data_IF_304738821218
#
_entry.id   IF_304738821218
#
_cell.length_a   1.000
_cell.length_b   1.000
_cell.length_c   1.000
_cell.angle_alpha   90.00
_cell.angle_beta   90.00
_cell.angle_gamma   90.00
#
_symmetry.space_group_name_H-M   'P 1'
#
loop_
_entity.id
_entity.type
_entity.pdbx_description
1 polymer ?
#
# COMPACT_ATOMS: atom_id res chain seq x y z
N UNK A 1 9.49 5.39 -16.10
CA UNK A 1 9.51 6.07 -14.96
C UNK A 1 7.82 6.49 -14.53
N UNK A 2 7.35 6.17 -13.28
CA UNK A 2 6.20 6.72 -12.45
C UNK A 2 6.73 8.60 -12.59
N UNK A 3 5.57 9.44 -13.04
CA UNK A 3 5.86 11.23 -12.64
C UNK A 3 4.63 11.58 -12.51
N UNK A 4 4.59 12.29 -11.49
CA UNK A 4 3.84 13.86 -10.79
C UNK A 4 3.27 14.67 -12.37
N UNK A 5 2.20 14.38 -13.13
CA UNK A 5 1.71 15.18 -13.60
C UNK A 5 0.50 16.52 -13.62
N UNK A 6 -0.03 16.21 -12.53
CA UNK A 6 -1.16 16.63 -12.01
C UNK A 6 -0.11 17.85 -10.69
N UNK A 7 -1.30 19.48 -10.57
CA UNK A 7 -0.75 20.09 -9.67
C UNK A 7 -1.45 19.71 -8.19
N UNK A 8 -0.37 20.68 -6.89
CA UNK A 8 -1.01 20.59 -5.40
C UNK A 8 -2.87 20.71 -5.48
N UNK A 9 -3.36 21.47 -6.67
CA UNK A 9 -4.65 21.91 -6.71
C UNK A 9 -5.60 20.31 -6.80
N UNK A 10 -4.71 19.47 -7.57
CA UNK A 10 -5.14 18.24 -7.72
C UNK A 10 -5.47 17.05 -6.90
N UNK A 11 -4.01 17.76 -6.64
CA UNK A 11 -3.95 16.55 -4.97
C UNK A 11 -5.07 16.36 -3.92
N UNK A 12 -5.28 17.53 -3.66
CA UNK A 12 -5.74 18.16 -2.66
C UNK A 12 -7.18 17.93 -2.91
N UNK A 13 -8.11 18.01 -4.25
CA UNK A 13 -9.47 17.88 -4.63
C UNK A 13 -9.58 16.17 -4.00
N UNK A 14 -8.34 15.42 -4.81
CA UNK A 14 -8.43 13.88 -4.77
C UNK A 14 -8.22 13.47 -3.39
N UNK A 15 -7.67 14.05 -2.28
CA UNK A 15 -7.76 13.59 -0.83
C UNK A 15 -9.41 13.86 -0.62
N UNK A 16 -9.39 15.35 -0.61
CA UNK A 16 -11.05 15.88 0.29
C UNK A 16 -12.24 15.14 -0.92
N UNK A 17 -12.17 14.32 -2.03
CA UNK A 17 -13.30 13.87 -2.82
C UNK A 17 -12.78 12.72 -1.98
N UNK A 18 -12.02 12.10 -1.76
CA UNK A 18 -11.90 10.51 -1.45
C UNK A 18 -13.23 10.23 -0.07
N UNK A 19 -13.47 9.07 -0.30
CA UNK A 19 -14.50 8.91 0.87
C UNK A 19 -14.53 9.00 1.98
N UNK A 20 -15.09 10.13 3.08
CA UNK A 20 -14.65 10.27 4.30
C UNK A 20 -14.40 8.47 4.97
N UNK A 21 -15.36 7.74 5.38
CA UNK A 21 -15.22 6.33 6.31
C UNK A 21 -13.90 5.55 5.70
N UNK A 22 -13.26 5.80 4.49
CA UNK A 22 -12.14 5.33 3.99
C UNK A 22 -10.88 5.93 4.74
N UNK A 23 -11.26 7.23 4.86
CA UNK A 23 -10.14 8.05 5.50
C UNK A 23 -9.83 7.51 7.34
N UNK A 24 -11.27 7.75 8.16
CA UNK A 24 -11.50 7.60 9.13
C UNK A 24 -11.02 5.95 9.68
N UNK A 25 -11.32 5.05 8.54
CA UNK A 25 -11.04 3.18 8.75
C UNK A 25 -9.82 3.33 9.05
N UNK A 26 -9.15 4.25 7.97
CA UNK A 26 -7.56 4.06 7.45
C UNK A 26 -6.82 4.30 9.36
N UNK A 27 -7.21 5.70 9.17
CA UNK A 27 -6.65 7.02 10.79
C UNK A 27 -6.92 5.79 11.93
N UNK A 28 -7.91 5.09 12.23
CA UNK A 28 -8.54 4.40 13.74
C UNK A 28 -7.80 3.05 13.21
N UNK A 29 -6.75 1.99 12.59
CA UNK A 29 -6.38 1.38 12.03
C UNK A 29 -4.88 1.71 12.70
N UNK A 30 -4.67 2.98 11.92
CA UNK A 30 -2.97 3.43 11.97
C UNK A 30 -2.41 3.83 12.99
N UNK A 31 -3.56 4.32 14.16
CA UNK A 31 -2.78 4.92 15.86
C UNK A 31 -3.13 3.65 16.39
N UNK A 32 -3.47 2.91 16.69
CA UNK A 32 -3.42 1.11 16.75
C UNK A 32 -2.05 0.48 16.19
N UNK A 33 -1.97 0.15 15.14
CA UNK A 33 -1.36 -0.13 14.25
C UNK A 33 0.16 0.04 14.57
N UNK A 34 0.58 1.47 14.66
CA UNK A 34 1.89 2.01 15.00
C UNK A 34 1.87 1.48 16.66
N UNK A 35 1.20 1.71 17.24
CA UNK A 35 1.22 1.17 19.21
C UNK A 35 1.62 -0.42 19.27
N UNK A 36 1.02 -1.23 18.29
CA UNK A 36 1.31 -2.37 18.26
C UNK A 36 2.83 -2.92 17.42
N UNK A 37 2.96 -2.47 16.47
CA UNK A 37 4.56 -2.51 15.96
C UNK A 37 5.83 -1.77 16.89
N UNK A 38 5.38 -0.83 17.92
CA UNK A 38 6.50 -0.30 18.46
C UNK A 38 6.39 -0.74 20.09
N UNK A 39 5.41 -1.63 20.21
CA UNK A 39 5.13 -2.36 21.57
C UNK A 39 5.55 -4.02 21.78
N UNK A 40 6.16 -3.98 22.78
CA UNK A 40 7.10 -5.74 23.08
C UNK A 40 5.95 -6.76 23.13
N UNK A 41 6.80 -8.01 21.98
CA UNK A 41 5.65 -8.82 21.46
C UNK A 41 4.56 -9.71 22.80
N UNK A 42 3.38 -9.69 22.17
CA UNK A 42 2.28 -10.82 22.88
C UNK A 42 1.44 -9.65 23.65
N UNK A 43 1.63 -8.07 23.58
CA UNK A 43 0.88 -7.13 24.60
C UNK A 43 -0.51 -6.99 23.92
N UNK A 44 -1.33 -6.13 24.75
CA UNK A 44 -3.02 -6.54 24.57
C UNK A 44 -2.85 -5.28 23.14
N UNK A 45 -2.08 -4.59 23.08
CA UNK A 45 -2.21 -4.20 21.36
C UNK A 45 -2.67 -5.16 20.01
N UNK A 46 -2.12 -6.11 20.18
CA UNK A 46 -2.76 -7.33 19.18
C UNK A 46 -3.84 -7.59 18.90
N UNK A 47 -4.79 -7.31 20.20
CA UNK A 47 -6.09 -7.49 20.08
C UNK A 47 -7.12 -6.44 19.77
N UNK A 48 -6.51 -5.34 20.24
CA UNK A 48 -6.74 -3.92 19.52
C UNK A 48 -6.36 -3.75 18.21
N UNK A 49 -5.32 -4.36 17.52
CA UNK A 49 -5.01 -4.25 16.04
C UNK A 49 -6.04 -5.25 15.31
N UNK A 50 -6.19 -6.54 15.77
CA UNK A 50 -7.54 -7.34 15.35
C UNK A 50 -8.53 -6.98 15.09
N UNK A 51 -9.69 -6.10 15.89
CA UNK A 51 -10.33 -5.53 15.97
C UNK A 51 -10.40 -4.70 15.29
N UNK A 52 -9.51 -3.76 15.07
CA UNK A 52 -9.68 -2.48 14.10
C UNK A 52 -9.27 -2.95 12.74
N UNK A 53 -8.19 -4.30 12.14
CA UNK A 53 -8.43 -4.14 11.06
C UNK A 53 -9.58 -5.57 10.41
N UNK A 54 -10.37 -5.49 11.45
CA UNK A 54 -11.61 -6.90 11.25
C UNK A 54 -12.73 -5.77 10.91
N UNK A 55 -13.01 -4.59 11.83
CA UNK A 55 -13.81 -3.75 10.87
C UNK A 55 -13.50 -2.65 9.98
N UNK A 56 -12.31 -2.74 9.70
CA UNK A 56 -11.90 -1.78 8.18
C UNK A 56 -11.89 -2.88 7.10
N UNK A 57 -11.14 -3.90 7.45
CA UNK A 57 -11.58 -4.70 6.73
C UNK A 57 -12.61 -4.91 5.56
N UNK A 58 -14.02 -5.13 6.38
CA UNK A 58 -15.38 -5.68 6.54
C UNK A 58 -15.92 -4.19 5.66
N UNK A 59 -15.59 -3.49 6.62
CA UNK A 59 -15.66 -1.82 5.68
C UNK A 59 -15.09 -2.08 4.17
N UNK A 60 -14.39 -2.43 3.80
CA UNK A 60 -13.62 -2.19 3.01
C UNK A 60 -14.17 -3.28 2.14
N UNK A 61 -14.94 -3.76 2.32
CA UNK A 61 -15.85 -5.26 1.50
C UNK A 61 -15.11 -6.55 1.86
N UNK A 62 -14.68 -6.99 2.95
CA UNK A 62 -14.61 -7.98 3.15
C UNK A 62 -15.47 -9.25 3.70
N UNK A 63 -15.76 -10.25 3.43
CA UNK A 63 -17.06 -10.84 4.04
C UNK A 63 -18.03 -10.87 3.12
N UNK A 64 -18.17 -10.00 1.51
CA UNK A 64 -19.08 -10.10 0.78
C UNK A 64 -18.71 -10.42 -0.33
N UNK A 65 -19.94 -11.18 -1.17
CA UNK A 65 -19.95 -11.94 -2.23
C UNK A 65 -18.77 -11.74 -3.13
N UNK A 66 -18.34 -13.40 -2.91
CA UNK A 66 -16.93 -13.11 -4.03
C UNK A 66 -15.65 -12.43 -3.29
N UNK A 67 -15.40 -11.67 -2.03
CA UNK A 67 -14.75 -11.64 -1.21
C UNK A 67 -14.25 -12.43 -0.49
N UNK A 68 -13.07 -12.85 -0.01
CA UNK A 68 -12.54 -13.54 1.13
C UNK A 68 -13.28 -13.44 2.29
N UNK A 69 -13.41 -14.32 3.23
CA UNK A 69 -14.39 -14.06 4.36
C UNK A 69 -13.04 -14.29 5.66
N UNK A 70 -12.79 -12.93 6.34
CA UNK A 70 -12.27 -12.80 7.92
C UNK A 70 -11.94 -14.06 8.61
N UNK A 71 -10.98 -14.54 8.90
CA UNK A 71 -11.02 -14.88 10.63
C UNK A 71 -11.65 -14.44 11.33
N UNK A 72 -12.11 -15.33 12.24
CA UNK A 72 -12.74 -14.69 13.40
C UNK A 72 -11.47 -14.00 14.18
N UNK A 73 -11.72 -12.74 14.93
CA UNK A 73 -10.69 -12.15 16.06
C UNK A 73 -10.01 -12.75 17.09
N UNK A 74 -10.25 -13.62 17.40
CA UNK A 74 -9.72 -14.63 18.35
C UNK A 74 -8.61 -15.11 17.69
N UNK A 75 -8.43 -15.37 16.23
CA UNK A 75 -7.22 -16.16 15.59
C UNK A 75 -6.48 -15.27 14.69
N UNK A 76 -6.92 -13.66 14.48
CA UNK A 76 -6.06 -13.01 13.78
C UNK A 76 -4.81 -12.41 15.06
N UNK A 77 -5.92 -12.48 16.03
CA UNK A 77 -4.81 -11.71 17.39
C UNK A 77 -4.24 -12.56 17.72
N UNK A 78 -4.23 -14.01 17.77
CA UNK A 78 -2.95 -15.25 17.92
C UNK A 78 -2.52 -15.18 17.38
N UNK A 79 -2.50 -14.88 15.76
CA UNK A 79 -1.26 -14.92 14.58
C UNK A 79 -0.83 -13.94 15.21
N UNK A 80 -1.50 -12.20 15.22
CA UNK A 80 -0.88 -11.18 15.72
C UNK A 80 0.23 -11.45 17.08
N UNK A 81 0.25 -11.96 17.87
CA UNK A 81 0.92 -12.51 18.78
C UNK A 81 1.97 -13.09 18.12
N UNK A 82 2.09 -13.81 16.98
CA UNK A 82 3.50 -14.40 17.00
C UNK A 82 4.59 -13.84 16.32
N UNK A 83 5.83 -14.16 16.78
CA UNK A 83 6.87 -12.94 16.83
C UNK A 83 7.13 -12.98 15.60
N UNK A 84 7.03 -14.28 14.60
CA UNK A 84 7.97 -13.89 13.71
C UNK A 84 7.30 -13.06 12.35
N UNK A 85 5.81 -12.45 12.68
CA UNK A 85 4.69 -12.14 11.76
C UNK A 85 5.26 -10.51 12.23
N UNK A 86 5.25 -10.19 13.40
CA UNK A 86 5.10 -8.94 14.15
C UNK A 86 6.66 -8.33 13.85
N UNK A 87 8.14 -9.28 14.22
CA UNK A 87 9.06 -8.91 13.95
C UNK A 87 9.30 -8.26 12.24
N UNK A 88 8.76 -9.04 11.52
CA UNK A 88 8.33 -8.60 9.79
C UNK A 88 7.86 -7.24 9.73
N UNK A 89 6.51 -7.02 10.23
CA UNK A 89 5.35 -6.38 9.81
C UNK A 89 6.50 -4.65 10.77
N UNK A 90 6.72 -5.10 11.93
CA UNK A 90 7.70 -3.84 12.21
C UNK A 90 8.80 -3.48 11.36
N UNK A 91 9.51 -4.95 10.73
CA UNK A 91 10.76 -4.01 10.02
C UNK A 91 10.51 -3.63 8.52
N UNK A 92 9.39 -3.76 7.96
CA UNK A 92 8.92 -3.63 7.05
C UNK A 92 7.94 -1.89 7.21
N UNK A 93 7.79 -1.99 8.26
CA UNK A 93 6.69 -0.35 8.82
C UNK A 93 8.22 0.76 8.91
N UNK A 94 9.16 0.20 9.47
CA UNK A 94 10.42 1.21 9.15
C UNK A 94 10.98 1.85 7.86
N UNK A 95 10.65 1.50 6.91
CA UNK A 95 10.39 1.89 5.80
C UNK A 95 10.07 3.08 5.74
N UNK A 96 10.61 4.17 5.05
CA UNK A 96 10.08 5.44 4.50
C UNK A 96 10.04 5.32 3.22
N UNK A 97 8.94 5.92 2.65
CA UNK A 97 9.00 5.10 1.06
C UNK A 97 9.63 6.39 0.28
N UNK A 98 10.63 7.40 0.60
CA UNK A 98 11.64 8.26 -0.18
C UNK A 98 12.80 7.30 0.16
N UNK A 99 12.66 6.13 0.82
CA UNK A 99 14.13 5.11 0.96
C UNK A 99 13.84 4.31 -0.14
N UNK A 100 13.10 4.23 -1.26
CA UNK A 100 13.12 3.81 -2.44
C UNK A 100 12.99 4.52 -3.92
N UNK A 101 14.31 4.10 -4.58
CA UNK A 101 14.64 5.29 -5.52
C UNK A 101 14.57 3.86 -7.11
N UNK A 102 14.99 4.74 -7.93
CA UNK A 102 15.12 4.40 -9.52
C UNK A 102 16.57 4.99 -9.71
N UNK A 103 17.59 4.58 -10.73
CA UNK A 103 18.56 4.81 -11.20
C UNK A 103 17.78 5.75 -12.74
N UNK A 104 18.98 6.35 -13.03
CA UNK A 104 18.55 6.73 -14.60
C UNK A 104 18.49 5.43 -15.94
N UNK A 105 19.01 3.89 -15.30
CA UNK A 105 18.56 3.24 -16.12
C UNK A 105 17.04 2.14 -15.34
N UNK A 106 16.70 2.92 -14.72
CA UNK A 106 15.42 1.77 -14.25
C UNK A 106 15.52 0.95 -13.03
N UNK A 107 16.45 0.88 -12.64
CA UNK A 107 17.45 -0.19 -11.88
C UNK A 107 16.82 0.47 -10.43
N UNK A 108 16.20 -0.74 -10.18
CA UNK A 108 15.79 -0.58 -8.06
C UNK A 108 16.98 -0.32 -7.17
N UNK A 109 16.87 0.98 -6.53
CA UNK A 109 17.81 1.13 -5.78
C UNK A 109 17.05 1.50 -4.29
N UNK A 110 17.73 0.65 -2.99
CA UNK A 110 16.92 1.01 -1.62
C UNK A 110 18.60 2.03 -0.90
N UNK A 111 18.03 2.72 -0.22
CA UNK A 111 19.20 3.49 0.85
C UNK A 111 19.59 2.73 1.54
N UNK A 112 21.27 2.72 2.16
CA UNK A 112 22.04 2.05 2.29
C UNK A 112 22.02 1.88 4.08
N UNK A 113 20.68 2.82 4.72
CA UNK A 113 20.17 2.56 5.63
C UNK A 113 18.73 2.08 6.02
N UNK A 114 18.37 1.65 5.51
CA UNK A 114 17.16 1.43 5.30
C UNK A 114 17.21 0.19 6.10
N UNK A 115 16.17 -0.27 6.78
CA UNK A 115 16.16 -1.48 7.34
C UNK A 115 16.49 -3.19 6.41
N UNK A 116 15.75 -3.29 5.35
CA UNK A 116 16.34 -4.03 4.31
C UNK A 116 16.99 -3.49 3.36
N UNK A 117 18.52 -3.40 3.13
CA UNK A 117 19.04 -2.38 2.05
C UNK A 117 19.72 -3.22 0.89
N UNK A 118 18.98 -4.33 1.46
CA UNK A 118 19.06 -5.35 -0.82
C UNK A 118 17.38 -5.65 -1.04
N UNK A 119 17.50 -5.54 -2.49
CA UNK A 119 16.48 -5.18 -3.21
C UNK A 119 15.69 -7.13 -3.32
N UNK A 120 16.58 -7.64 -3.46
CA UNK A 120 16.27 -9.27 -3.64
C UNK A 120 15.56 -9.77 -1.88
N UNK A 121 16.31 -9.44 -1.07
CA UNK A 121 15.71 -9.94 0.16
C UNK A 121 14.07 -8.63 0.79
N UNK A 122 13.98 -7.64 0.25
CA UNK A 122 12.82 -6.88 0.11
C UNK A 122 11.49 -7.56 -0.19
N UNK A 123 12.03 -7.62 -1.36
CA UNK A 123 11.13 -8.47 -2.73
C UNK A 123 10.46 -10.06 -1.85
N UNK A 124 11.58 -10.57 -1.47
CA UNK A 124 10.69 -11.79 -0.61
C UNK A 124 10.29 -11.68 0.77
N UNK A 125 11.14 -10.41 1.04
CA UNK A 125 10.10 -10.20 2.88
C UNK A 125 8.77 -10.11 2.46
N UNK A 126 8.29 -8.78 1.68
CA UNK A 126 7.42 -8.15 0.85
C UNK A 126 6.19 -9.34 0.60
N UNK A 127 6.61 -10.39 -0.13
CA UNK A 127 5.95 -11.39 -0.90
C UNK A 127 5.65 -12.19 0.53
N UNK A 128 6.69 -12.63 1.58
CA UNK A 128 6.23 -14.15 2.65
C UNK A 128 5.44 -13.11 3.18
N UNK A 129 5.34 -11.33 4.03
CA UNK A 129 4.60 -10.76 4.63
C UNK A 129 3.23 -10.69 3.90
N UNK A 130 2.60 -10.76 2.43
CA UNK A 130 1.52 -10.93 1.83
C UNK A 130 0.88 -12.29 1.87
N UNK A 131 1.99 -13.01 1.66
CA UNK A 131 1.10 -14.47 1.79
C UNK A 131 0.70 -14.68 3.34
N UNK A 132 1.41 -14.18 4.66
CA UNK A 132 1.25 -14.41 5.73
C UNK A 132 -0.15 -14.19 6.01
N UNK A 133 -0.49 -12.72 5.73
CA UNK A 133 -1.34 -12.03 6.40
C UNK A 133 -2.86 -12.42 5.33
N UNK A 134 -2.75 -12.97 4.41
CA UNK A 134 -3.17 -14.01 3.57
C UNK A 134 -3.79 -14.86 4.19
N UNK A 135 -3.25 -15.80 5.17
CA UNK A 135 -3.26 -16.86 5.81
C UNK A 135 -4.25 -16.82 6.87
N UNK A 136 -3.11 -15.76 7.41
CA UNK A 136 -3.82 -15.39 8.94
C UNK A 136 -5.08 -14.47 9.21
N UNK A 137 -5.19 -13.53 8.03
CA UNK A 137 -6.77 -13.07 8.24
C UNK A 137 -7.28 -13.38 7.60
N UNK A 138 -7.62 -13.82 6.93
CA UNK A 138 -8.66 -15.25 5.68
C UNK A 138 -8.94 -16.27 5.53
N UNK A 139 -10.02 -17.10 5.66
CA UNK A 139 -10.20 -18.04 4.78
C UNK A 139 -9.72 -18.46 3.39
N UNK A 140 -9.22 -19.15 3.32
CA UNK A 140 -8.69 -19.64 1.23
C UNK A 140 -8.62 -18.71 0.78
N UNK A 141 -7.74 -17.07 1.20
CA UNK A 141 -7.66 -15.99 -0.23
C UNK A 141 -6.89 -16.47 -0.82
N UNK A 142 -7.41 -16.31 -1.83
CA UNK A 142 -5.98 -16.85 -2.83
C UNK A 142 -6.16 -15.07 -3.79
N UNK A 143 -6.42 -14.06 -3.50
CA UNK A 143 -6.00 -12.82 -4.26
C UNK A 143 -5.22 -11.90 -3.39
N UNK A 144 -4.52 -10.62 -4.23
CA UNK A 144 -3.60 -10.23 -3.76
C UNK A 144 -4.64 -8.73 -3.08
N UNK A 145 -5.38 -8.45 -3.36
CA UNK A 145 -5.79 -6.99 -3.04
C UNK A 145 -6.44 -6.80 -1.60
N UNK A 146 -7.07 -8.41 -0.43
CA UNK A 146 -7.01 -7.72 1.14
C UNK A 146 -5.99 -7.97 1.55
N UNK A 147 -4.94 -9.07 1.02
CA UNK A 147 -3.41 -8.63 1.85
C UNK A 147 -2.91 -7.51 2.25
N UNK A 148 -3.10 -6.98 0.54
CA UNK A 148 -2.57 -5.64 -0.05
C UNK A 148 -3.21 -4.68 1.19
N UNK A 149 -4.86 -4.35 1.25
CA UNK A 149 -5.09 -3.48 2.15
C UNK A 149 -5.15 -3.71 3.48
N UNK A 150 -5.03 -4.96 3.90
CA UNK A 150 -4.37 -5.28 5.67
C UNK A 150 -2.52 -4.79 5.24
N UNK A 151 -1.70 -4.55 4.77
CA UNK A 151 -0.65 -4.17 4.82
C UNK A 151 -0.36 -2.60 4.71
N UNK A 152 -1.45 -1.95 4.26
CA UNK A 152 -1.64 -0.49 3.85
C UNK A 152 -2.02 0.00 4.86
N UNK A 153 -3.30 -0.30 6.01
CA UNK A 153 -3.54 -0.72 6.91
C UNK A 153 -2.55 -0.46 8.01
N UNK A 154 -1.97 -1.40 7.74
CA UNK A 154 -0.56 -1.76 9.28
C UNK A 154 0.53 -0.96 9.22
N UNK A 155 1.11 -0.46 7.86
CA UNK A 155 2.24 -0.16 7.54
C UNK A 155 2.09 1.62 6.88
N UNK A 156 1.15 1.52 6.08
CA UNK A 156 1.22 2.87 5.71
C UNK A 156 1.77 3.05 4.27
N UNK A 157 2.98 1.91 4.07
CA UNK A 157 4.19 1.98 3.31
C UNK A 157 3.17 1.87 1.61
N UNK A 158 2.54 1.22 1.38
CA UNK A 158 1.92 0.48 -0.19
C UNK A 158 0.47 0.82 -0.33
N UNK A 159 -0.13 1.31 -1.29
CA UNK A 159 -1.51 1.30 -1.74
C UNK A 159 -1.86 -0.17 -1.63
N UNK A 160 -3.42 -0.37 -1.42
CA UNK A 160 -4.09 -1.46 -1.75
C UNK A 160 -4.03 -2.44 -2.89
N UNK A 161 -3.85 -1.61 -3.67
CA UNK A 161 -4.21 -2.80 -5.19
C UNK A 161 -5.72 -3.14 -5.32
N UNK A 162 -6.73 -2.53 -4.94
CA UNK A 162 -8.04 -2.74 -5.33
C UNK A 162 -8.33 -2.65 -6.89
N UNK A 163 -9.20 -2.77 -7.23
CA UNK A 163 -9.24 -2.52 -8.57
C UNK A 163 -9.57 -1.28 -8.87
N UNK A 164 -9.76 -0.31 -8.28
CA UNK A 164 -10.00 0.95 -8.42
C UNK A 164 -8.12 1.54 -8.60
N UNK A 165 -7.51 1.05 -7.47
CA UNK A 165 -6.08 1.58 -7.44
C UNK A 165 -5.55 1.16 -8.68
N UNK A 166 -5.82 -0.12 -9.46
CA UNK A 166 -5.03 -0.59 -10.41
C UNK A 166 -5.78 -0.02 -11.42
N UNK A 167 -6.94 0.04 -11.50
CA UNK A 167 -7.47 0.83 -12.69
C UNK A 167 -6.71 1.98 -12.81
N UNK A 168 -6.71 3.14 -11.81
CA UNK A 168 -5.78 4.14 -11.82
C UNK A 168 -4.34 3.88 -12.27
N UNK A 169 -3.74 3.12 -11.62
CA UNK A 169 -2.46 2.21 -12.40
C UNK A 169 -2.58 2.25 -13.72
N UNK A 170 -3.72 1.21 -14.37
CA UNK A 170 -3.56 1.34 -15.94
C UNK A 170 -3.72 2.32 -16.76
N UNK A 171 -4.68 3.30 -16.08
CA UNK A 171 -4.87 4.66 -16.77
C UNK A 171 -3.32 6.04 -16.44
N UNK A 172 -2.66 5.47 -15.81
CA UNK A 172 -1.33 5.95 -15.39
C UNK A 172 -0.67 5.50 -16.40
N UNK A 173 -0.71 4.27 -17.16
CA UNK A 173 -0.04 3.64 -18.31
C UNK A 173 0.78 2.63 -17.93
N UNK A 174 0.82 2.04 -16.30
CA UNK A 174 1.34 0.51 -16.12
C UNK A 174 0.79 -0.60 -16.27
N UNK A 175 1.36 -1.50 -17.48
CA UNK A 175 0.54 -2.55 -17.74
C UNK A 175 0.84 -3.27 -17.13
N UNK A 176 -0.17 -4.47 -16.88
CA UNK A 176 -0.08 -5.93 -15.92
C UNK A 176 -1.00 -5.96 -14.54
N UNK A 177 -1.62 -4.84 -14.43
CA UNK A 177 -2.71 -4.77 -13.55
C UNK A 177 -4.32 -4.46 -13.40
N UNK A 178 -4.46 -5.32 -14.75
CA UNK A 178 -5.85 -5.31 -15.42
C UNK A 178 -6.55 -7.18 -14.52
N UNK A 179 -7.73 -7.01 -14.59
CA UNK A 179 -8.43 -8.35 -14.28
C UNK A 179 -7.79 -8.93 -13.03
N UNK A 180 -8.20 -9.78 -12.53
CA UNK A 180 -8.21 -10.51 -11.31
C UNK A 180 -6.56 -11.03 -10.91
N UNK A 181 -6.30 -10.30 -10.07
CA UNK A 181 -4.98 -10.50 -9.45
C UNK A 181 -4.94 -11.62 -8.67
N UNK A 182 -4.11 -12.58 -8.55
CA UNK A 182 -3.52 -13.96 -7.79
C UNK A 182 -2.74 -13.32 -6.43
N UNK A 183 -2.64 -13.84 -5.45
CA UNK A 183 -1.88 -13.86 -4.67
C UNK A 183 -0.33 -14.49 -5.54
N UNK A 184 1.35 -13.87 -5.84
CA UNK A 184 2.05 -14.28 -6.16
C UNK A 184 2.56 -15.53 -5.11
N UNK A 185 3.14 -16.57 -5.87
CA UNK A 185 3.85 -17.26 -4.83
C UNK A 185 5.01 -17.01 -4.59
N UNK A 186 6.12 -16.20 -5.44
CA UNK A 186 7.26 -15.99 -5.43
C UNK A 186 7.41 -14.75 -6.33
N UNK A 187 9.02 -14.10 -6.17
CA UNK A 187 9.13 -13.33 -6.97
C UNK A 187 9.36 -13.47 -8.59
N UNK A 188 9.15 -14.19 -8.85
CA UNK A 188 9.56 -14.93 -10.45
C UNK A 188 8.64 -14.74 -11.37
N UNK A 189 7.34 -14.99 -10.55
CA UNK A 189 6.40 -14.11 -11.52
C UNK A 189 6.13 -13.05 -11.70
N UNK A 190 5.30 -13.09 -12.48
CA UNK A 190 5.17 -11.47 -13.36
C UNK A 190 4.34 -10.71 -12.11
N UNK A 191 3.43 -11.38 -12.04
CA UNK A 191 2.28 -10.03 -10.58
C UNK A 191 3.46 -9.93 -9.18
N UNK A 192 4.51 -10.76 -9.11
CA UNK A 192 5.25 -10.89 -8.08
C UNK A 192 6.22 -9.54 -8.21
N UNK A 193 6.67 -10.13 -9.37
CA UNK A 193 7.71 -8.60 -9.68
C UNK A 193 6.91 -7.38 -9.85
N UNK A 194 5.84 -6.96 -10.46
CA UNK A 194 4.85 -5.91 -10.59
C UNK A 194 4.96 -5.16 -8.97
N UNK A 195 4.42 -6.33 -7.91
CA UNK A 195 3.98 -5.62 -6.71
C UNK A 195 5.37 -5.29 -5.97
N UNK A 196 6.53 -6.10 -6.33
CA UNK A 196 7.83 -5.46 -5.80
C UNK A 196 8.51 -4.46 -6.27
N UNK A 197 8.29 -4.15 -7.30
CA UNK A 197 8.53 -3.08 -8.16
C UNK A 197 7.98 -1.73 -7.57
N UNK A 198 6.27 -1.52 -7.24
CA UNK A 198 5.52 -0.67 -6.95
C UNK A 198 6.48 0.26 -6.23
N UNK A 199 6.78 -0.16 -4.95
CA UNK A 199 7.04 0.90 -3.74
C UNK A 199 8.17 1.83 -4.27
N UNK A 200 9.17 1.37 -5.24
CA UNK A 200 10.27 1.94 -6.01
C UNK A 200 9.74 3.64 -7.34
N UNK A 201 8.46 2.59 -7.57
CA UNK A 201 8.43 3.71 -8.62
C UNK A 201 8.02 5.07 -7.53
N UNK A 202 6.95 4.56 -6.39
CA UNK A 202 5.99 5.25 -5.94
C UNK A 202 7.56 6.06 -5.14
N UNK A 203 8.31 5.90 -4.42
CA UNK A 203 9.19 6.66 -3.78
C UNK A 203 9.68 7.42 -4.41
N UNK A 204 10.27 7.00 -6.06
CA UNK A 204 11.34 7.81 -6.61
C UNK A 204 10.50 9.08 -7.46
N UNK A 205 9.04 8.69 -7.38
CA UNK A 205 7.83 9.92 -7.84
C UNK A 205 7.70 10.83 -6.39
N UNK A 206 7.53 10.25 -5.72
CA UNK A 206 7.56 10.95 -4.04
C UNK A 206 8.72 11.90 -4.06
N UNK A 207 9.75 11.43 -3.74
CA UNK A 207 11.18 11.87 -3.74
C UNK A 207 11.36 13.02 -4.46
N UNK A 208 11.09 12.86 -5.99
CA UNK A 208 11.36 13.80 -7.13
C UNK A 208 10.09 14.98 -6.91
N UNK A 209 9.54 14.49 -6.35
CA UNK A 209 7.98 16.42 -6.20
C UNK A 209 7.00 16.65 -5.09
N UNK A 210 8.26 15.76 -4.18
CA UNK A 210 7.76 16.06 -2.36
C UNK A 210 6.82 17.17 -2.30
N UNK A 211 7.56 18.58 -3.02
CA UNK A 211 6.99 19.67 -2.84
C UNK A 211 5.32 19.72 -2.90
N UNK A 212 5.36 19.35 -4.31
CA UNK A 212 4.34 19.31 -4.86
C UNK A 212 3.20 18.38 -3.64
N UNK A 213 3.48 17.29 -3.60
CA UNK A 213 2.46 16.62 -2.46
C UNK A 213 2.15 17.20 -1.07
N UNK A 214 3.79 17.19 -0.62
CA UNK A 214 3.56 18.37 0.46
C UNK A 214 2.50 19.28 0.54
N UNK A 215 2.49 20.13 -0.52
CA UNK A 215 1.80 21.59 -0.92
C UNK A 215 0.39 20.75 -0.84
N UNK A 216 0.24 19.69 -1.38
CA UNK A 216 -1.14 19.51 -1.88
C UNK A 216 -2.36 18.69 -0.32
N UNK A 217 -1.59 18.26 0.45
CA UNK A 217 -1.20 17.32 1.24
C UNK A 217 -2.32 18.69 2.42
N UNK A 218 -0.65 19.39 2.83
CA UNK A 218 -0.87 20.26 3.48
C UNK A 218 -2.47 21.34 3.35
N UNK A 219 -2.71 21.67 2.12
CA UNK A 219 -4.32 21.97 1.60
C UNK A 219 -4.89 21.29 1.79
N UNK A 220 -5.40 20.15 1.88
CA UNK A 220 -5.95 19.40 2.28
C UNK A 220 -6.91 19.40 3.48
N UNK A 221 -8.03 18.72 3.73
CA UNK A 221 -8.80 18.55 5.06
C UNK A 221 -8.23 17.38 6.08
N UNK A 222 -6.82 16.57 5.20
CA UNK A 222 -6.13 15.25 5.72
C UNK A 222 -5.11 15.64 6.18
N UNK A 223 -4.07 16.76 6.51
CA UNK A 223 -2.75 17.46 6.61
C UNK A 223 -2.06 15.99 7.28
N UNK A 224 -2.29 15.06 7.98
CA UNK A 224 -2.08 13.68 8.47
C UNK A 224 -1.25 13.08 7.52
N UNK A 225 -2.06 12.86 6.53
CA UNK A 225 -1.31 12.06 5.45
C UNK A 225 0.25 12.03 5.20
N UNK A 226 0.69 13.11 5.24
CA UNK A 226 2.01 13.59 4.97
C UNK A 226 3.22 12.29 6.15
N UNK A 227 2.53 12.07 6.77
CA UNK A 227 3.89 10.76 7.60
C UNK A 227 3.29 9.53 6.50
N UNK A 228 2.20 9.58 5.63
CA UNK A 228 1.62 8.44 4.93
C UNK A 228 1.22 8.09 3.49
N UNK A 229 2.87 8.52 2.80
CA UNK A 229 2.67 8.39 1.32
C UNK A 229 2.42 7.74 0.72
N UNK A 230 2.31 6.12 1.16
CA UNK A 230 1.53 5.18 0.43
C UNK A 230 0.04 5.11 0.80
N UNK A 231 -0.33 5.82 1.89
CA UNK A 231 -1.71 5.98 2.04
C UNK A 231 -2.27 7.19 0.78
N UNK A 232 -1.73 8.13 0.58
CA UNK A 232 -1.62 9.10 -0.22
C UNK A 232 -1.51 8.85 -1.80
N UNK A 233 -0.32 7.73 -2.10
CA UNK A 233 -0.86 7.01 -3.77
C UNK A 233 -1.79 6.19 -3.73
N UNK A 234 -2.52 5.31 -2.57
CA UNK A 234 -3.58 4.73 -2.76
C UNK A 234 -4.49 5.38 -3.25
N UNK A 235 -5.07 6.73 -2.65
CA UNK A 235 -6.12 7.70 -2.46
C UNK A 235 -5.75 8.58 -4.35
N UNK A 236 -4.73 8.83 -4.44
CA UNK A 236 -4.48 9.16 -5.69
C UNK A 236 -4.59 8.85 -6.99
N UNK A 237 -4.50 7.06 -7.05
CA UNK A 237 -4.47 6.31 -7.88
C UNK A 237 -5.64 5.95 -7.61
N UNK A 238 -7.00 5.44 -7.05
CA UNK A 238 -7.93 5.46 -7.29
C UNK A 238 -9.01 6.57 -7.25
N UNK A 239 -8.74 7.81 -7.14
CA UNK A 239 -9.62 8.91 -7.85
C UNK A 239 -8.81 9.03 -9.37
N UNK A 240 -8.00 8.48 -9.23
CA UNK A 240 -7.51 8.86 -10.91
C UNK A 240 -8.12 7.79 -11.53
N UNK A 241 -8.68 6.94 -11.29
CA UNK A 241 -9.43 6.02 -12.07
C UNK A 241 -10.79 6.36 -12.53
N UNK A 242 -11.35 7.38 -12.00
CA UNK A 242 -12.47 8.37 -12.02
C UNK A 242 -12.19 8.46 -13.66
N UNK A 243 -13.21 8.25 -14.61
CA UNK A 243 -13.25 9.30 -15.78
C UNK A 243 -13.14 10.77 -16.11
N UNK A 244 -14.14 11.32 -14.67
CA UNK A 244 -14.19 12.76 -15.06
C UNK A 244 -13.03 13.47 -14.32
N UNK A 245 -11.96 12.47 -13.71
CA UNK A 245 -11.04 13.28 -13.50
C UNK A 245 -9.51 13.34 -14.23
N UNK A 246 -8.71 14.29 -13.52
CA UNK A 246 -7.59 14.56 -14.52
C UNK A 246 -6.78 13.76 -13.99
N UNK A 247 -5.59 13.06 -15.13
CA UNK A 247 -4.81 12.32 -14.91
C UNK A 247 -3.59 13.09 -13.98
N UNK A 248 -3.32 12.49 -12.75
CA UNK A 248 -2.02 13.31 -11.36
C UNK A 248 -0.92 12.68 -11.92
N UNK A 249 -0.91 11.04 -11.90
CA UNK A 249 0.15 10.54 -12.19
C UNK A 249 0.18 9.25 -13.15
N UNK A 250 1.75 9.40 -14.21
CA UNK A 250 1.60 9.09 -15.24
C UNK A 250 3.19 8.58 -15.27
N UNK A 251 3.27 7.37 -15.95
CA UNK A 251 4.32 6.54 -16.22
C UNK A 251 4.79 7.08 -17.96
N UNK A 252 5.84 7.43 -18.48
CA UNK A 252 6.43 7.62 -19.21
C UNK A 252 6.37 6.99 -20.41
N UNK A 253 5.24 7.21 -21.73
CA UNK A 253 5.21 6.52 -22.31
C UNK A 253 6.45 6.58 -23.48
N UNK A 254 7.17 5.52 -23.44
CA UNK A 254 8.04 5.69 -24.46
C UNK A 254 7.48 5.40 -25.71
N UNK A 255 7.65 6.64 -26.62
CA UNK A 255 6.85 6.42 -27.69
C UNK A 255 8.83 6.51 -29.09
N UNK A 256 8.65 5.24 -29.05
CA UNK A 256 9.53 4.31 -30.12
C UNK A 256 8.81 4.47 -31.28
N UNK A 257 8.94 5.99 -32.27
CA UNK A 257 8.43 6.28 -33.32
C UNK A 257 10.02 5.84 -33.78
N UNK A 258 9.85 5.21 -35.27
CA UNK A 258 10.70 5.30 -36.43
C UNK A 258 9.95 6.20 -37.35
#
# INVERSE_FOLDING_TARGET
MLRLVGSSLDITSAINDFRLSYHQDFANVQVVARRYLNAQLGSANAVLLAQALYTALRNWGACKRRSPTLRPVPQIESALKGKRLHDRLLKLSQHSLAAFSLNQQEHRLLDSNAPINDVGAFDKEILEILNRLADVLFFNNTGITYPMKALLLITGLMPALDSQVRGGLTRAGKAGFTGQQLLPRNVQQGAGRRICELPFYLGHCWSLHREVFVKGILESNHKGLQDTPGRVFDILLFMQNQATRNQILAFKVEREWP
#
